data_IF_727305904884
#
_entry.id   IF_727305904884
#
_cell.length_a   1.000
_cell.length_b   1.000
_cell.length_c   1.000
_cell.angle_alpha   90.00
_cell.angle_beta   90.00
_cell.angle_gamma   90.00
#
_symmetry.space_group_name_H-M   'P 1'
#
loop_
_entity.id
_entity.type
_entity.pdbx_description
1 polymer ?
#
# COMPACT_ATOMS: atom_id res chain seq x y z
N UNK A 1 -7.89 -14.96 -0.82
CA UNK A 1 -7.64 -15.21 -2.06
C UNK A 1 -6.87 -16.37 -2.53
N UNK A 2 -5.16 -16.02 -2.42
CA UNK A 2 -3.78 -16.84 -2.28
C UNK A 2 -4.53 -18.12 -1.48
N UNK A 3 -4.55 -18.60 -0.40
CA UNK A 3 -5.27 -19.62 0.91
C UNK A 3 -5.77 -20.50 -0.49
N UNK A 4 -7.08 -19.80 -0.93
CA UNK A 4 -7.98 -20.87 -1.75
C UNK A 4 -7.34 -21.39 -2.83
N UNK A 5 -6.27 -20.68 -3.87
CA UNK A 5 -6.16 -21.21 -4.61
C UNK A 5 -4.87 -22.45 -4.24
N UNK A 6 -4.39 -21.99 -3.33
CA UNK A 6 -3.09 -23.25 -2.58
C UNK A 6 -4.02 -24.32 -2.23
N UNK A 7 -5.61 -24.02 -1.83
CA UNK A 7 -6.11 -25.25 -1.54
C UNK A 7 -6.75 -25.77 -2.63
N UNK A 8 -6.96 -25.43 -3.69
CA UNK A 8 -7.47 -25.67 -4.87
C UNK A 8 -6.34 -26.50 -5.70
N UNK A 9 -5.25 -26.23 -5.30
CA UNK A 9 -3.88 -27.14 -5.76
C UNK A 9 -3.74 -28.52 -5.17
N UNK A 10 -4.37 -28.02 -3.72
CA UNK A 10 -4.29 -29.95 -3.26
C UNK A 10 -5.23 -30.75 -3.56
N UNK A 11 -6.13 -30.05 -3.93
CA UNK A 11 -7.54 -30.92 -4.36
C UNK A 11 -7.63 -31.24 -5.95
N UNK A 12 -6.80 -30.75 -6.51
CA UNK A 12 -6.74 -31.60 -8.31
C UNK A 12 -5.76 -31.82 -8.66
N UNK A 13 -5.22 -32.52 -9.70
CA UNK A 13 -4.38 -32.96 -10.41
C UNK A 13 -3.51 -32.10 -11.61
N UNK A 14 -2.34 -31.43 -11.63
CA UNK A 14 -1.72 -30.64 -12.55
C UNK A 14 -1.91 -31.47 -13.92
N UNK A 15 -1.96 -32.88 -14.02
CA UNK A 15 -2.05 -33.40 -15.10
C UNK A 15 -4.12 -33.50 -16.01
N UNK A 16 -4.48 -33.20 -15.41
CA UNK A 16 -5.63 -33.04 -15.74
C UNK A 16 -6.72 -32.02 -15.67
N UNK A 17 -6.20 -31.02 -14.80
CA UNK A 17 -6.56 -29.66 -14.37
C UNK A 17 -5.75 -28.27 -14.93
N UNK A 18 -6.51 -27.22 -15.45
CA UNK A 18 -5.72 -26.07 -15.81
C UNK A 18 -6.31 -25.20 -15.08
N UNK A 19 -5.02 -24.46 -13.96
CA UNK A 19 -5.68 -23.42 -12.77
C UNK A 19 -5.18 -22.17 -13.67
N UNK A 20 -6.39 -21.38 -13.59
CA UNK A 20 -5.42 -19.83 -14.11
C UNK A 20 -6.16 -18.91 -13.48
N UNK A 21 -5.29 -17.86 -13.02
CA UNK A 21 -5.76 -16.61 -12.16
C UNK A 21 -5.18 -15.62 -12.44
N UNK A 22 -5.88 -14.34 -12.60
CA UNK A 22 -6.07 -13.35 -13.78
C UNK A 22 -6.30 -12.29 -12.71
N UNK A 23 -6.58 -11.05 -13.04
CA UNK A 23 -6.93 -9.81 -12.12
C UNK A 23 -7.59 -9.58 -13.93
N UNK A 24 -9.19 -8.79 -13.14
CA UNK A 24 -9.98 -8.13 -14.61
C UNK A 24 -9.36 -6.92 -14.30
N UNK A 25 -9.00 -6.23 -13.23
CA UNK A 25 -8.13 -4.91 -13.43
C UNK A 25 -7.48 -4.71 -12.66
N UNK A 26 -6.57 -3.48 -12.32
CA UNK A 26 -5.44 -3.31 -11.50
C UNK A 26 -5.94 -1.84 -9.98
N UNK A 27 -5.55 -1.35 -9.56
CA UNK A 27 -6.13 -0.06 -9.07
C UNK A 27 -4.51 1.06 -8.87
N UNK A 28 -4.97 2.18 -8.64
CA UNK A 28 -3.76 2.96 -8.82
C UNK A 28 -3.31 3.32 -7.09
N UNK A 29 -2.86 1.60 -7.14
CA UNK A 29 -1.91 1.61 -5.76
C UNK A 29 -0.52 1.70 -6.33
N UNK A 30 0.51 1.90 -5.21
CA UNK A 30 1.83 2.58 -5.59
C UNK A 30 2.45 1.43 -3.98
N UNK A 31 3.69 0.90 -4.31
CA UNK A 31 4.14 0.48 -3.26
C UNK A 31 5.68 1.25 -3.56
N UNK A 32 6.32 2.01 -2.33
CA UNK A 32 7.72 2.59 -2.34
C UNK A 32 8.35 3.36 -1.53
N UNK A 33 9.14 4.43 -1.27
CA UNK A 33 9.38 4.84 -0.32
C UNK A 33 10.99 4.44 -0.20
N UNK A 34 11.51 3.41 -0.97
CA UNK A 34 13.19 2.77 -0.36
C UNK A 34 12.96 2.28 1.10
N UNK A 35 11.76 1.50 1.56
CA UNK A 35 11.99 0.65 2.68
C UNK A 35 12.49 -0.34 3.07
N UNK A 36 13.62 -0.54 3.89
CA UNK A 36 14.31 -1.86 4.23
C UNK A 36 13.72 -3.13 4.22
N UNK A 37 14.29 -3.92 3.60
CA UNK A 37 13.57 -5.41 3.96
C UNK A 37 13.58 -5.41 5.11
N UNK A 38 12.13 -6.16 5.08
CA UNK A 38 11.30 -6.30 6.75
C UNK A 38 10.84 -5.61 7.32
N UNK A 39 10.78 -4.38 6.47
CA UNK A 39 9.88 -3.18 7.24
C UNK A 39 8.11 -3.95 7.30
N UNK A 40 7.19 -3.70 7.81
CA UNK A 40 6.07 -3.58 7.73
C UNK A 40 5.65 -2.85 6.50
N UNK A 41 4.79 -3.32 5.25
CA UNK A 41 4.33 -3.01 4.22
C UNK A 41 3.12 -1.74 4.87
N UNK A 42 2.95 -2.01 5.75
CA UNK A 42 1.96 -0.47 6.41
C UNK A 42 3.10 0.57 6.90
N UNK A 43 4.13 0.18 7.11
CA UNK A 43 5.13 1.12 7.70
C UNK A 43 5.52 2.22 6.87
N UNK A 44 6.38 2.96 7.63
CA UNK A 44 6.35 4.73 7.35
C UNK A 44 7.96 4.25 6.45
N UNK A 45 7.64 5.38 5.53
CA UNK A 45 9.20 5.10 4.77
C UNK A 45 10.63 5.76 5.78
N UNK A 46 11.87 4.99 5.68
CA UNK A 46 12.76 5.38 6.29
C UNK A 46 13.32 6.48 6.62
N UNK A 47 12.98 7.96 4.97
CA UNK A 47 13.08 9.23 4.88
C UNK A 47 11.74 9.90 5.26
N UNK A 48 11.64 11.44 5.18
CA UNK A 48 10.47 12.27 4.99
C UNK A 48 10.57 12.38 3.67
N UNK A 49 9.15 12.95 3.12
CA UNK A 49 9.03 13.47 1.78
C UNK A 49 10.00 14.43 2.22
N UNK A 50 10.80 15.02 0.48
CA UNK A 50 11.83 15.98 0.10
C UNK A 50 10.95 17.23 -0.01
N UNK A 51 9.88 17.46 -0.09
CA UNK A 51 8.87 18.88 -0.56
C UNK A 51 8.28 18.85 1.13
N UNK A 52 7.59 18.55 1.65
CA UNK A 52 6.78 18.59 2.69
C UNK A 52 7.00 18.18 4.36
N UNK A 53 8.75 17.37 4.07
CA UNK A 53 9.27 17.12 5.35
C UNK A 53 8.45 16.17 6.21
N UNK A 54 7.54 16.31 5.84
CA UNK A 54 6.60 15.04 6.61
C UNK A 54 6.81 13.45 6.47
N UNK A 55 6.81 12.58 7.14
CA UNK A 55 6.58 11.32 7.28
C UNK A 55 5.90 11.02 5.97
N UNK A 56 6.02 9.73 5.29
CA UNK A 56 4.84 9.01 4.71
C UNK A 56 4.90 7.60 4.73
N UNK A 57 3.25 6.99 4.42
CA UNK A 57 3.70 5.49 4.27
C UNK A 57 4.20 4.57 2.98
N UNK A 58 4.77 3.47 3.24
CA UNK A 58 5.24 2.93 2.17
C UNK A 58 4.41 2.33 0.65
N UNK A 59 2.88 2.13 1.31
CA UNK A 59 2.06 2.26 0.53
C UNK A 59 1.01 4.01 0.49
N UNK A 60 0.31 3.89 -1.03
CA UNK A 60 0.00 5.18 -1.63
C UNK A 60 -0.84 4.84 -2.35
N UNK A 61 -2.40 5.90 -2.68
CA UNK A 61 -3.23 5.58 -3.48
C UNK A 61 -2.90 6.80 -4.73
N UNK A 62 -3.14 6.84 -5.74
CA UNK A 62 -2.74 7.93 -6.59
C UNK A 62 -4.41 8.87 -6.60
N UNK A 63 -5.29 8.45 -5.75
CA UNK A 63 -6.62 9.04 -5.40
C UNK A 63 -7.31 8.04 -4.70
N UNK A 64 -8.09 8.70 -3.88
CA UNK A 64 -9.27 7.73 -2.60
C UNK A 64 -9.38 8.94 -1.21
N UNK A 65 -10.73 7.65 -0.35
CA UNK A 65 -10.72 9.27 1.16
C UNK A 65 -9.52 9.16 1.85
N UNK A 66 -8.51 8.54 1.29
CA UNK A 66 -7.21 8.80 2.18
C UNK A 66 -6.46 10.65 2.03
N UNK A 67 -7.22 10.75 1.12
CA UNK A 67 -7.00 12.20 1.16
C UNK A 67 -7.01 13.02 2.36
N UNK A 68 -6.49 13.62 3.20
CA UNK A 68 -6.91 14.13 4.35
C UNK A 68 -5.61 15.85 4.40
N UNK A 69 -6.56 16.90 3.96
CA UNK A 69 -5.80 18.48 4.65
C UNK A 69 -6.15 18.73 6.19
N UNK A 70 -5.63 18.87 6.98
CA UNK A 70 -5.44 19.86 8.22
C UNK A 70 -4.75 21.23 8.01
N UNK A 71 -5.11 21.90 7.93
CA UNK A 71 -5.15 23.38 7.91
C UNK A 71 -4.86 24.08 6.64
N UNK A 72 -4.85 22.91 5.68
CA UNK A 72 -4.37 23.38 4.29
C UNK A 72 -3.10 22.67 4.24
N UNK A 73 -2.70 21.94 4.82
CA UNK A 73 -1.52 21.05 4.87
C UNK A 73 -1.65 19.33 4.86
N UNK A 74 -1.00 18.45 4.52
CA UNK A 74 -1.08 17.36 4.95
C UNK A 74 -0.58 17.03 5.92
N UNK A 75 -1.45 16.20 5.97
CA UNK A 75 -1.36 15.62 7.77
C UNK A 75 -0.49 14.96 8.28
N UNK A 76 0.18 15.25 9.38
CA UNK A 76 1.51 13.96 9.63
C UNK A 76 1.01 12.79 10.69
N UNK A 77 1.85 11.89 9.69
CA UNK A 77 1.15 10.21 9.97
C UNK A 77 2.21 9.75 10.70
N UNK A 78 2.66 10.51 11.88
CA UNK A 78 3.92 9.60 12.56
C UNK A 78 2.79 9.07 13.58
N UNK A 79 1.52 9.59 14.04
CA UNK A 79 0.87 9.00 15.07
C UNK A 79 -0.48 8.43 14.74
N UNK A 80 -0.46 7.65 13.88
CA UNK A 80 -1.68 6.80 13.10
C UNK A 80 -1.09 5.46 13.55
N UNK A 81 -1.66 4.52 14.33
CA UNK A 81 -1.51 3.11 14.48
C UNK A 81 -2.19 2.56 13.16
N UNK A 82 -1.74 2.24 12.18
CA UNK A 82 -2.26 1.44 11.44
C UNK A 82 -2.18 -0.12 11.32
N UNK A 83 -1.81 -0.12 12.36
CA UNK A 83 -2.22 -1.93 13.37
C UNK A 83 -2.91 -2.36 13.38
N UNK A 84 -4.45 -1.38 14.14
CA UNK A 84 -5.03 -1.68 14.90
C UNK A 84 -6.52 -0.94 13.78
N UNK A 85 -6.30 -0.85 12.65
CA UNK A 85 -7.34 -0.30 11.87
C UNK A 85 -7.48 -1.67 10.21
N UNK A 86 -8.64 -2.60 10.36
CA UNK A 86 -8.71 -3.41 9.39
C UNK A 86 -9.54 -3.12 8.02
N UNK A 87 -10.10 -1.44 8.46
CA UNK A 87 -10.74 -0.72 8.06
C UNK A 87 -10.04 0.74 7.02
N UNK A 88 -8.61 0.49 7.43
CA UNK A 88 -8.37 2.04 6.42
C UNK A 88 -7.31 1.59 5.43
N UNK A 89 -7.18 0.42 5.04
CA UNK A 89 -6.35 0.21 3.57
C UNK A 89 -6.94 1.40 2.38
N UNK A 90 -8.01 1.62 2.71
CA UNK A 90 -9.23 2.78 1.68
C UNK A 90 -8.48 4.12 2.25
N UNK A 91 -7.72 4.45 3.49
CA UNK A 91 -7.38 5.55 3.67
C UNK A 91 -5.63 5.96 3.74
N UNK A 92 -4.99 5.35 2.74
CA UNK A 92 -3.36 5.53 2.56
C UNK A 92 -3.29 6.54 1.94
N UNK A 93 -2.46 7.54 1.59
CA UNK A 93 -2.84 9.00 1.57
C UNK A 93 -2.42 9.30 -0.14
N UNK A 94 -3.34 10.04 -0.75
CA UNK A 94 -3.50 9.68 -2.26
C UNK A 94 -2.54 10.91 -2.74
N UNK A 95 -1.88 11.01 -3.64
CA UNK A 95 -0.60 11.51 -3.89
C UNK A 95 -0.22 13.08 -4.06
N UNK A 96 0.41 13.64 -2.92
CA UNK A 96 0.97 15.09 -3.48
C UNK A 96 2.41 14.59 -3.92
N UNK A 97 3.18 15.64 -4.71
CA UNK A 97 4.23 15.07 -5.33
C UNK A 97 5.07 15.48 -4.19
N UNK A 98 5.74 14.03 -4.11
CA UNK A 98 7.21 13.86 -3.29
C UNK A 98 8.06 14.01 -4.36
N UNK A 99 8.58 15.15 -4.18
CA UNK A 99 10.07 15.32 -4.85
C UNK A 99 11.01 14.31 -4.91
N UNK A 100 11.39 13.33 -6.18
CA UNK A 100 12.33 12.53 -5.89
C UNK A 100 14.29 13.40 -5.73
N UNK A 101 14.74 12.95 -4.89
CA UNK A 101 16.00 13.28 -4.81
C UNK A 101 16.74 12.60 -6.06
N UNK A 102 18.06 13.77 -6.56
CA UNK A 102 18.63 12.86 -7.83
C UNK A 102 19.43 11.63 -7.61
#
# INVERSE_FOLDING_TARGET
MDVAIGVSGNMTSVEDTLTVVTADHSHVFTFGGYTHRGNSIFGLAPAPSDLDLKPFTSILYGNGPGYKLVNGQRENVSSVDFCKSLGLIYKHWANWPMGSNP
#
